data_IF_861547619502
#
_entry.id   IF_861547619502
#
_cell.length_a   1.000
_cell.length_b   1.000
_cell.length_c   1.000
_cell.angle_alpha   90.00
_cell.angle_beta   90.00
_cell.angle_gamma   90.00
#
_symmetry.space_group_name_H-M   'P 1'
#
loop_
_entity.id
_entity.type
_entity.pdbx_description
1 polymer ?
#
# COMPACT_ATOMS: atom_id res chain seq x y z
N UNK A 1 24.14 -2.78 2.34
CA UNK A 1 22.78 -3.27 3.28
C UNK A 1 23.27 -4.35 3.37
N UNK A 2 22.63 -4.66 4.91
CA UNK A 2 23.52 -6.01 5.57
C UNK A 2 22.53 -7.56 5.45
N UNK A 3 22.80 -8.78 5.25
CA UNK A 3 22.01 -9.96 4.99
C UNK A 3 20.82 -9.75 5.89
N UNK A 4 20.97 -9.27 7.10
CA UNK A 4 19.57 -9.13 7.81
C UNK A 4 18.68 -8.28 7.61
N UNK A 5 18.79 -7.01 6.96
CA UNK A 5 18.02 -6.05 6.81
C UNK A 5 17.02 -6.59 5.44
N UNK A 6 17.63 -7.16 4.12
CA UNK A 6 17.00 -7.64 3.74
C UNK A 6 16.06 -8.79 3.71
N UNK A 7 16.21 -9.97 4.84
CA UNK A 7 15.95 -11.10 4.81
C UNK A 7 14.14 -9.99 5.78
N UNK A 8 14.58 -9.12 6.64
CA UNK A 8 13.52 -8.42 7.15
C UNK A 8 12.39 -7.98 6.30
N UNK A 9 13.18 -7.21 5.15
CA UNK A 9 12.05 -6.95 4.02
C UNK A 9 11.83 -7.73 3.61
N UNK A 10 12.00 -8.72 2.66
CA UNK A 10 11.02 -9.63 2.02
C UNK A 10 10.34 -10.33 3.20
N UNK A 11 10.23 -10.24 4.45
CA UNK A 11 9.55 -10.82 5.15
C UNK A 11 8.46 -9.93 5.40
N UNK A 12 8.44 -9.03 5.90
CA UNK A 12 7.41 -7.82 5.92
C UNK A 12 6.58 -7.82 4.36
N UNK A 13 6.97 -7.95 3.04
CA UNK A 13 6.31 -8.15 2.30
C UNK A 13 6.09 -9.12 2.04
N UNK A 14 5.95 -10.37 2.22
CA UNK A 14 5.62 -11.20 2.25
C UNK A 14 4.56 -11.54 3.40
N UNK A 15 4.48 -10.95 4.57
CA UNK A 15 3.56 -10.88 5.52
C UNK A 15 2.30 -9.76 4.75
N UNK A 16 2.17 -8.93 4.57
CA UNK A 16 1.67 -8.26 3.41
C UNK A 16 0.64 -9.30 2.65
N UNK A 17 1.31 -9.96 1.38
CA UNK A 17 0.86 -10.78 0.50
C UNK A 17 -0.06 -11.81 0.96
N UNK A 18 0.76 -12.84 1.97
CA UNK A 18 0.11 -14.03 2.75
C UNK A 18 -1.21 -13.55 3.46
N UNK A 19 -1.64 -12.22 4.08
CA UNK A 19 -2.47 -11.50 4.56
C UNK A 19 -3.32 -11.55 3.83
N UNK A 20 -3.16 -10.41 2.66
CA UNK A 20 -4.12 -10.00 1.65
C UNK A 20 -4.35 -11.43 0.76
N UNK A 21 -4.45 -12.77 0.94
CA UNK A 21 -4.57 -13.77 -0.18
C UNK A 21 -5.30 -14.49 1.31
N UNK A 22 -5.04 -14.23 2.35
CA UNK A 22 -6.18 -15.04 3.33
C UNK A 22 -7.72 -14.39 3.12
N UNK A 23 -7.26 -12.94 3.22
CA UNK A 23 -8.33 -12.03 3.04
C UNK A 23 -9.32 -11.96 1.71
N UNK A 24 -8.71 -12.16 0.92
CA UNK A 24 -9.46 -12.63 -0.73
C UNK A 24 -9.98 -13.46 -0.58
N UNK A 25 -9.65 -14.96 0.02
CA UNK A 25 -10.86 -15.48 -0.05
C UNK A 25 -11.76 -15.60 0.74
N UNK A 26 -11.76 -14.84 1.80
CA UNK A 26 -13.04 -15.25 2.54
C UNK A 26 -13.93 -13.98 2.25
N UNK A 27 -13.20 -12.74 1.42
CA UNK A 27 -14.39 -12.11 0.80
C UNK A 27 -15.62 -12.43 0.03
N UNK A 28 -16.81 -12.08 0.08
CA UNK A 28 -18.02 -12.78 -0.67
C UNK A 28 -18.68 -13.85 0.49
N UNK A 29 -17.88 -14.10 1.33
CA UNK A 29 -18.47 -15.41 2.17
C UNK A 29 -19.49 -14.71 2.98
N UNK A 30 -20.25 -15.17 3.85
CA UNK A 30 -21.27 -15.71 4.60
C UNK A 30 -21.04 -14.46 5.36
N UNK A 31 -19.96 -14.16 5.81
CA UNK A 31 -19.28 -13.48 7.14
C UNK A 31 -18.95 -11.64 6.62
N UNK A 32 -19.36 -10.83 7.55
CA UNK A 32 -19.08 -9.59 7.14
C UNK A 32 -17.28 -9.30 6.62
N UNK A 33 -16.90 -8.53 5.84
CA UNK A 33 -15.54 -8.69 5.78
C UNK A 33 -15.37 -6.82 6.32
N UNK A 34 -14.26 -6.50 6.93
CA UNK A 34 -14.27 -5.27 7.20
C UNK A 34 -12.53 -4.80 6.20
N UNK A 35 -12.69 -3.69 5.71
CA UNK A 35 -11.83 -3.23 4.67
C UNK A 35 -10.98 -2.80 6.01
N UNK A 36 -9.44 -2.40 5.02
CA UNK A 36 -8.55 -1.62 5.61
C UNK A 36 -8.70 -0.05 6.23
N UNK A 37 -9.76 0.21 5.59
CA UNK A 37 -10.21 1.76 5.63
C UNK A 37 -10.68 1.60 6.70
N UNK A 38 -10.38 2.82 7.93
CA UNK A 38 -11.07 3.86 8.78
C UNK A 38 -12.72 4.51 8.64
N UNK A 39 -13.62 4.27 9.57
CA UNK A 39 -14.76 5.13 9.62
C UNK A 39 -13.99 6.71 9.40
N UNK A 40 -14.79 7.31 8.48
CA UNK A 40 -14.48 9.08 9.31
C UNK A 40 -14.86 9.11 10.61
N UNK A 41 -13.59 10.02 11.39
CA UNK A 41 -14.26 10.38 12.28
C UNK A 41 -14.11 9.28 13.84
N UNK A 42 -13.82 8.07 13.43
CA UNK A 42 -13.42 6.73 14.10
C UNK A 42 -12.43 7.14 15.44
N UNK A 43 -12.60 6.54 16.62
CA UNK A 43 -11.87 6.38 17.35
C UNK A 43 -10.64 6.40 17.49
N UNK A 44 -9.52 7.10 18.13
CA UNK A 44 -7.98 6.79 17.84
C UNK A 44 -7.96 5.14 18.81
N UNK A 45 -8.67 5.16 19.65
CA UNK A 45 -8.23 4.25 20.85
C UNK A 45 -8.95 2.46 20.63
N UNK A 46 -9.85 2.82 19.99
CA UNK A 46 -10.88 1.43 19.12
C UNK A 46 -11.14 2.38 17.80
N UNK A 47 -10.52 2.16 16.58
CA UNK A 47 -11.01 2.29 15.36
C UNK A 47 -12.18 1.34 15.08
N UNK A 48 -12.66 2.16 14.24
CA UNK A 48 -14.09 1.43 13.59
C UNK A 48 -13.43 1.55 11.86
N UNK A 49 -13.82 0.67 11.47
CA UNK A 49 -13.66 -0.22 10.14
C UNK A 49 -14.61 0.07 9.22
N UNK A 50 -14.24 0.51 8.09
CA UNK A 50 -15.13 0.72 6.79
C UNK A 50 -15.75 -0.96 6.53
N UNK A 51 -17.38 -1.21 6.33
CA UNK A 51 -16.98 -2.30 5.79
C UNK A 51 -16.95 -2.54 4.06
N UNK A 52 -16.50 -3.47 3.74
CA UNK A 52 -16.63 -4.18 2.37
C UNK A 52 -18.04 -4.41 1.57
N UNK A 53 -18.60 -3.64 1.08
CA UNK A 53 -18.75 -3.11 0.09
C UNK A 53 -19.34 -3.51 -1.16
N UNK A 54 -18.28 -4.15 -1.93
CA UNK A 54 -17.53 -4.71 -3.10
C UNK A 54 -17.38 -6.16 -2.77
N UNK A 55 -17.76 -6.94 -3.46
CA UNK A 55 -17.08 -8.46 -3.67
C UNK A 55 -15.59 -8.74 -4.25
N UNK A 56 -14.99 -6.97 -5.25
CA UNK A 56 -13.92 -7.23 -5.39
C UNK A 56 -12.76 -6.62 -4.20
N UNK A 57 -11.46 -7.88 -4.28
CA UNK A 57 -10.51 -7.70 -3.22
C UNK A 57 -9.26 -6.89 -4.10
N UNK A 58 -9.16 -5.76 -3.16
CA UNK A 58 -8.15 -4.72 -3.80
C UNK A 58 -6.90 -4.63 -2.37
N UNK A 59 -5.57 -3.76 -3.03
CA UNK A 59 -4.66 -4.14 -2.53
C UNK A 59 -3.97 -2.61 -2.58
N UNK A 60 -3.79 -1.94 -1.52
CA UNK A 60 -2.80 -0.21 -2.21
C UNK A 60 -1.62 -0.25 -1.82
N UNK A 61 -0.19 0.01 -2.53
CA UNK A 61 0.75 -0.54 -2.16
C UNK A 61 1.30 1.57 -2.70
N UNK A 62 1.96 1.98 -1.26
CA UNK A 62 2.44 3.07 -1.36
C UNK A 62 3.80 3.06 -2.46
N UNK A 63 4.22 4.11 -3.32
CA UNK A 63 5.24 4.45 -3.94
C UNK A 63 6.21 5.43 -3.49
N UNK A 64 5.95 6.13 -2.45
CA UNK A 64 6.57 7.37 -1.80
C UNK A 64 7.56 7.27 -0.90
N UNK A 65 8.79 7.35 -0.54
CA UNK A 65 9.85 7.82 0.28
C UNK A 65 9.64 8.38 1.15
N UNK A 66 9.37 8.27 2.29
CA UNK A 66 9.62 8.72 3.39
C UNK A 66 8.19 10.04 3.09
N UNK A 67 8.35 10.99 3.18
CA UNK A 67 7.58 12.57 2.72
C UNK A 67 7.51 12.79 1.70
N UNK A 68 8.49 12.27 0.72
CA UNK A 68 8.91 12.40 -0.66
C UNK A 68 7.94 11.79 -1.81
N UNK A 69 7.49 12.23 -2.68
CA UNK A 69 6.40 12.02 -3.69
C UNK A 69 7.67 11.07 -4.71
N UNK A 70 7.16 9.93 -5.06
CA UNK A 70 8.00 9.01 -5.86
C UNK A 70 8.20 9.54 -7.02
N UNK A 71 9.52 9.18 -7.57
CA UNK A 71 10.23 9.75 -8.24
C UNK A 71 11.29 8.53 -9.13
N UNK A 72 10.91 8.07 -10.32
CA UNK A 72 11.18 6.80 -10.47
C UNK A 72 13.02 7.39 -10.63
N UNK A 73 13.56 6.54 -10.39
CA UNK A 73 15.05 6.20 -10.63
C UNK A 73 15.40 5.41 -11.42
N UNK A 74 16.70 5.56 -12.39
CA UNK A 74 16.73 4.33 -13.08
C UNK A 74 17.71 2.75 -12.33
N UNK A 75 18.16 3.37 -11.12
CA UNK A 75 18.70 2.65 -10.41
C UNK A 75 17.94 1.98 -9.16
N UNK A 76 16.72 1.99 -9.26
CA UNK A 76 16.09 1.64 -8.36
C UNK A 76 15.76 0.64 -8.70
N UNK A 77 15.92 -0.79 -7.72
CA UNK A 77 15.98 -1.95 -7.62
C UNK A 77 14.25 -2.41 -7.30
N UNK A 78 13.78 -3.40 -7.41
CA UNK A 78 12.91 -3.79 -6.80
C UNK A 78 12.75 -4.54 -5.84
N UNK A 79 11.97 -4.72 -4.45
CA UNK A 79 12.12 -5.52 -3.25
C UNK A 79 11.99 -6.65 -3.67
N UNK A 80 13.11 -7.86 -3.33
CA UNK A 80 13.21 -9.29 -3.78
C UNK A 80 12.18 -10.12 -3.16
N UNK A 81 11.60 -11.19 -4.52
CA UNK A 81 10.08 -11.01 -3.90
C UNK A 81 8.60 -10.95 -4.02
N UNK A 82 9.19 -9.70 -4.38
CA UNK A 82 7.19 -8.55 -4.61
C UNK A 82 7.03 -8.88 -5.68
N UNK A 83 7.50 -9.00 -6.66
CA UNK A 83 7.24 -9.81 -8.48
C UNK A 83 6.39 -10.92 -7.88
N UNK A 84 7.02 -11.86 -7.38
CA UNK A 84 5.96 -13.36 -7.09
C UNK A 84 4.72 -12.71 -6.64
N UNK A 85 4.83 -11.92 -5.36
CA UNK A 85 4.07 -11.70 -4.60
C UNK A 85 3.23 -11.29 -5.30
N UNK A 86 3.05 -10.59 -5.66
CA UNK A 86 2.03 -9.46 -6.41
C UNK A 86 1.71 -9.92 -8.05
N UNK A 87 2.25 -10.85 -8.49
CA UNK A 87 1.99 -11.85 -9.38
C UNK A 87 0.81 -13.02 -8.81
N UNK A 88 1.23 -13.40 -7.32
CA UNK A 88 -0.19 -14.32 -6.82
C UNK A 88 -1.36 -13.74 -6.78
N UNK A 89 -1.15 -12.37 -5.89
CA UNK A 89 -2.24 -11.80 -5.77
C UNK A 89 -3.52 -11.41 -7.09
N UNK A 90 -2.92 -11.15 -8.03
CA UNK A 90 -3.27 -11.08 -9.45
C UNK A 90 -4.26 -12.20 -9.89
N UNK A 91 -3.56 -13.19 -9.59
CA UNK A 91 -3.82 -14.26 -10.23
C UNK A 91 -5.14 -14.88 -9.72
N UNK A 92 -4.59 -14.89 -8.10
CA UNK A 92 -6.16 -14.77 -7.52
C UNK A 92 -7.27 -13.57 -7.28
N UNK A 93 -7.08 -12.79 -8.36
CA UNK A 93 -8.37 -11.31 -8.94
C UNK A 93 -8.33 -10.26 -7.49
N UNK A 94 -7.38 -10.63 -7.24
CA UNK A 94 -6.80 -9.29 -6.03
C UNK A 94 -6.47 -8.26 -7.14
N UNK A 95 -7.26 -7.02 -7.00
CA UNK A 95 -6.70 -5.73 -7.60
C UNK A 95 -5.53 -5.24 -6.90
N UNK A 96 -4.30 -5.19 -7.52
CA UNK A 96 -3.25 -4.25 -6.79
C UNK A 96 -3.31 -2.67 -7.62
N UNK A 97 -3.03 -2.05 -6.76
CA UNK A 97 -3.46 -0.67 -6.76
C UNK A 97 -1.76 0.25 -5.97
N UNK A 98 -1.69 1.32 -6.68
CA UNK A 98 -0.16 2.16 -6.49
C UNK A 98 -0.73 3.60 -6.10
N UNK A 99 -0.60 4.09 -4.69
CA UNK A 99 -0.26 5.21 -4.72
C UNK A 99 0.93 5.63 -4.36
N UNK A 100 0.55 7.45 -4.74
CA UNK A 100 1.53 8.06 -4.67
C UNK A 100 1.26 9.91 -4.37
N UNK A 101 2.20 10.53 -4.01
CA UNK A 101 1.96 11.68 -3.65
C UNK A 101 2.18 12.25 -5.09
N UNK A 102 3.11 11.70 -5.96
CA UNK A 102 3.24 12.49 -7.37
C UNK A 102 2.05 13.03 -8.35
N UNK A 103 2.27 14.29 -9.06
CA UNK A 103 1.12 14.45 -10.03
C UNK A 103 0.65 13.31 -11.08
N UNK A 104 -0.71 13.53 -11.48
CA UNK A 104 -1.14 12.81 -12.18
C UNK A 104 -0.18 13.04 -13.63
N UNK A 105 -0.21 13.97 -14.19
CA UNK A 105 1.21 13.96 -15.22
C UNK A 105 2.16 13.18 -15.14
N UNK A 106 2.74 12.78 -14.27
CA UNK A 106 3.51 11.65 -14.10
C UNK A 106 3.04 10.30 -14.33
N UNK A 107 1.80 10.04 -14.57
CA UNK A 107 1.52 8.52 -15.18
C UNK A 107 2.48 7.81 -16.11
N UNK A 108 2.77 8.60 -16.73
CA UNK A 108 3.65 7.41 -17.74
C UNK A 108 4.92 7.13 -17.16
N UNK A 109 5.87 8.23 -16.66
CA UNK A 109 6.87 7.05 -15.94
C UNK A 109 7.05 6.68 -15.05
N UNK A 110 6.13 6.90 -14.06
CA UNK A 110 5.95 6.03 -12.46
C UNK A 110 5.36 4.11 -13.51
N UNK A 111 4.50 4.15 -14.54
CA UNK A 111 4.16 2.89 -15.11
C UNK A 111 5.17 2.56 -16.14
N UNK A 112 6.11 3.21 -16.20
CA UNK A 112 7.11 2.75 -16.25
C UNK A 112 8.52 1.96 -15.79
N UNK A 113 8.35 2.57 -14.84
CA UNK A 113 9.35 2.04 -13.79
C UNK A 113 8.93 0.72 -12.90
N UNK A 114 7.38 0.80 -13.15
CA UNK A 114 7.01 -0.37 -12.38
C UNK A 114 6.76 -1.41 -13.56
N UNK A 115 6.81 -1.23 -14.66
CA UNK A 115 6.83 -2.40 -15.83
C UNK A 115 8.38 -3.18 -15.95
N UNK A 116 8.97 -2.04 -15.90
CA UNK A 116 10.55 -2.05 -16.00
C UNK A 116 11.41 -2.96 -15.08
N UNK A 117 10.87 -2.48 -13.79
CA UNK A 117 10.92 -3.48 -12.44
C UNK A 117 10.49 -4.96 -12.49
N UNK A 118 9.21 -5.09 -13.08
CA UNK A 118 8.52 -6.43 -13.28
C UNK A 118 7.44 -6.21 -12.12
N UNK A 119 7.30 -5.32 -11.31
CA UNK A 119 6.49 -4.99 -10.11
C UNK A 119 4.78 -4.81 -10.89
N UNK A 120 4.70 -4.56 -12.20
CA UNK A 120 3.14 -4.56 -12.95
C UNK A 120 4.02 -4.70 -14.54
N UNK A 121 4.24 -5.90 -14.80
CA UNK A 121 4.71 -6.25 -15.82
C UNK A 121 3.73 -5.77 -17.07
N UNK A 122 2.23 -6.28 -16.96
CA UNK A 122 1.46 -6.01 -17.79
C UNK A 122 1.15 -4.51 -18.28
N UNK A 123 1.39 -3.39 -17.62
CA UNK A 123 0.95 -2.34 -16.87
C UNK A 123 -0.59 -1.95 -17.06
N UNK A 124 -0.92 -3.02 -16.10
CA UNK A 124 -2.26 -3.02 -15.79
C UNK A 124 -3.26 -2.44 -14.48
N UNK A 125 -2.43 -2.47 -13.75
CA UNK A 125 -2.76 -1.76 -12.35
C UNK A 125 -3.10 -0.45 -12.04
N UNK A 126 -3.84 -0.11 -11.75
CA UNK A 126 -4.25 1.14 -11.23
C UNK A 126 -2.93 1.95 -10.28
N UNK A 127 -3.46 3.38 -11.26
CA UNK A 127 -2.13 4.57 -10.54
C UNK A 127 -3.30 5.62 -9.48
N UNK A 128 -3.36 5.67 -8.84
CA UNK A 128 -3.77 6.38 -7.69
C UNK A 128 -2.66 7.90 -7.49
N UNK A 129 -2.76 8.67 -8.08
CA UNK A 129 -1.74 10.03 -8.47
C UNK A 129 -3.12 11.34 -8.42
N UNK A 130 -2.33 12.13 -7.61
CA UNK A 130 -2.62 13.54 -7.21
C UNK A 130 -3.21 14.20 -8.50
N UNK A 131 -4.17 14.27 -8.61
CA UNK A 131 -4.46 15.33 -9.79
C UNK A 131 -4.73 16.83 -9.91
N UNK A 132 -4.79 17.32 -8.47
CA UNK A 132 -4.38 18.51 -7.78
C UNK A 132 -3.85 19.26 -6.63
N UNK A 133 -3.25 20.47 -6.38
CA UNK A 133 -2.70 20.22 -4.58
C UNK A 133 -3.07 20.28 -3.48
N UNK A 134 -4.94 19.99 -3.79
CA UNK A 134 -5.48 20.31 -3.15
C UNK A 134 -6.09 18.48 -2.43
N UNK A 135 -6.40 17.90 -3.22
CA UNK A 135 -6.27 16.32 -3.51
C UNK A 135 -4.77 15.58 -2.09
N UNK A 136 -5.68 14.98 -1.79
CA UNK A 136 -4.26 13.57 -0.14
C UNK A 136 -4.56 12.42 -0.71
N UNK A 137 -3.93 11.87 -0.82
CA UNK A 137 -3.85 10.15 -0.77
C UNK A 137 -5.38 9.34 -0.21
N UNK A 138 -5.85 10.06 1.33
CA UNK A 138 -6.97 9.61 1.78
C UNK A 138 -7.95 9.92 0.86
N UNK A 139 -8.26 10.95 0.21
CA UNK A 139 -9.16 10.61 -1.00
C UNK A 139 -9.31 10.17 -2.25
N UNK A 140 -7.82 9.56 -2.60
CA UNK A 140 -7.32 8.48 -3.79
C UNK A 140 -7.98 7.41 -2.92
N UNK A 141 -7.94 7.19 -1.83
CA UNK A 141 -8.33 5.88 -1.36
C UNK A 141 -9.62 5.71 -0.85
N UNK A 142 -10.67 6.87 -0.35
CA UNK A 142 -11.83 6.56 0.04
C UNK A 142 -12.52 6.81 -1.49
N UNK A 143 -12.14 6.85 -2.47
CA UNK A 143 -12.81 6.90 -3.98
C UNK A 143 -12.40 5.52 -4.19
N UNK A 144 -11.80 4.91 -4.52
CA UNK A 144 -10.89 3.64 -5.01
C UNK A 144 -11.75 2.35 -4.33
N UNK A 145 -12.37 2.96 -2.93
CA UNK A 145 -12.84 2.25 -1.87
C UNK A 145 -14.53 1.79 -2.64
N UNK A 146 -14.88 2.80 -3.45
CA UNK A 146 -16.34 2.57 -3.34
C UNK A 146 -16.78 1.67 -4.94
N UNK A 147 -15.38 1.18 -5.41
CA UNK A 147 -15.81 0.10 -6.06
C UNK A 147 -15.14 -1.09 -6.21
N UNK A 148 -14.12 -1.22 -5.40
CA UNK A 148 -13.22 -2.62 -4.42
C UNK A 148 -13.36 -2.78 -2.58
N UNK A 149 -13.30 -4.04 -2.31
CA UNK A 149 -13.08 -3.83 -1.08
C UNK A 149 -11.14 -3.74 -1.02
N UNK A 150 -10.84 -2.54 -0.58
CA UNK A 150 -9.47 -2.65 -0.01
C UNK A 150 -9.31 -3.54 1.56
N UNK A 151 -8.93 -4.49 1.18
CA UNK A 151 -8.34 -5.57 1.83
C UNK A 151 -7.61 -5.17 2.94
N UNK A 152 -5.97 -4.75 2.07
CA UNK A 152 -4.58 -4.06 2.77
C UNK A 152 -4.08 -3.43 2.03
N UNK A 153 -3.04 -2.72 2.56
CA UNK A 153 -2.64 -1.45 2.53
C UNK A 153 -1.22 -1.93 3.36
N UNK A 154 0.06 -1.36 2.07
CA UNK A 154 1.35 -1.55 2.32
C UNK A 154 2.26 0.02 1.98
N UNK A 155 3.12 0.35 3.32
CA UNK A 155 3.61 1.79 2.95
C UNK A 155 5.02 1.77 3.98
N UNK A 156 5.44 2.56 4.39
CA UNK A 156 6.88 3.03 4.81
C UNK A 156 6.45 4.06 5.99
N UNK A 157 5.15 4.76 5.94
CA UNK A 157 4.94 5.16 6.99
C UNK A 157 3.62 5.35 7.57
N UNK A 158 3.07 5.45 8.89
CA UNK A 158 1.67 5.29 9.55
C UNK A 158 1.02 6.28 8.80
N UNK A 159 1.27 7.47 8.10
CA UNK A 159 0.43 8.41 7.16
C UNK A 159 0.01 7.76 6.10
N UNK A 160 0.64 7.06 5.59
CA UNK A 160 0.36 6.04 4.29
C UNK A 160 -1.28 5.70 4.49
N UNK A 161 -1.40 4.66 5.60
CA UNK A 161 -2.30 4.12 5.84
C UNK A 161 -3.91 5.43 6.42
N UNK A 162 -3.62 6.59 6.96
CA UNK A 162 -4.29 7.31 7.20
C UNK A 162 -3.79 8.63 7.48
N UNK A 163 -4.42 9.54 7.11
CA UNK A 163 -3.97 11.03 7.17
C UNK A 163 -4.22 11.31 8.34
N UNK A 164 -4.71 11.02 9.17
CA UNK A 164 -4.73 11.45 10.50
C UNK A 164 -3.53 11.29 11.62
N UNK A 165 -2.40 10.44 11.34
CA UNK A 165 -1.32 9.92 12.26
C UNK A 165 -0.07 11.74 11.37
N UNK A 166 -0.87 12.61 10.97
CA UNK A 166 0.27 13.55 10.03
C UNK A 166 -0.47 14.44 10.95
N UNK A 167 -1.53 14.44 11.53
CA UNK A 167 -2.37 15.68 12.43
C UNK A 167 -1.84 15.51 14.21
N UNK A 168 -1.64 14.20 14.76
CA UNK A 168 -1.60 13.93 15.77
C UNK A 168 -0.69 14.82 16.29
N UNK A 169 -1.51 15.38 17.84
CA UNK A 169 -0.73 16.35 18.77
C UNK A 169 0.37 15.53 19.53
N UNK A 170 -0.02 14.19 20.04
CA UNK A 170 0.51 13.13 20.63
C UNK A 170 0.59 11.85 19.98
N UNK A 171 1.78 11.59 19.50
CA UNK A 171 1.82 10.17 18.73
C UNK A 171 0.90 9.12 19.94
N UNK A 172 1.36 9.02 21.27
CA UNK A 172 0.95 8.18 21.70
C UNK A 172 -0.30 8.00 21.88
N UNK A 173 -1.28 9.22 21.03
CA UNK A 173 -2.60 8.71 21.34
C UNK A 173 -3.32 7.97 20.68
N UNK A 174 -2.75 7.34 19.14
CA UNK A 174 -2.75 6.54 18.04
C UNK A 174 -2.61 5.05 18.71
N UNK A 175 -2.30 5.01 19.77
CA UNK A 175 -2.00 2.86 20.48
C UNK A 175 -3.12 2.30 20.06
N UNK A 176 -4.22 3.02 19.84
CA UNK A 176 -5.48 1.96 19.03
C UNK A 176 -5.88 1.59 17.66
N UNK A 177 -4.71 2.94 17.41
CA UNK A 177 -4.82 2.23 15.30
C UNK A 177 -3.09 1.28 15.21
N UNK A 178 -2.48 1.44 15.99
CA UNK A 178 -1.44 0.23 15.84
C UNK A 178 -1.71 -1.40 15.76
N UNK A 179 -3.35 -1.41 16.51
CA UNK A 179 -3.70 -3.24 16.11
C UNK A 179 -4.49 -3.20 14.84
N UNK A 180 -4.19 -2.23 14.23
CA UNK A 180 -4.24 -2.65 12.72
C UNK A 180 -3.00 -2.95 12.05
N UNK A 181 -1.82 -2.38 12.27
CA UNK A 181 -0.49 -3.10 11.74
C UNK A 181 -0.20 -4.45 12.05
N UNK A 182 0.02 -5.30 10.75
CA UNK A 182 -0.42 -6.37 10.49
C UNK A 182 -1.71 -7.37 10.92
N UNK A 183 -2.76 -6.29 10.68
CA UNK A 183 -4.10 -6.82 10.23
C UNK A 183 -5.00 -5.86 9.45
N UNK A 184 -4.05 -5.42 8.07
CA UNK A 184 -4.70 -5.17 6.69
C UNK A 184 -3.67 -3.73 7.02
N UNK A 185 -2.83 -3.42 7.78
CA UNK A 185 -1.73 -2.23 7.31
C UNK A 185 -0.29 -2.55 7.53
N UNK A 186 0.41 -2.84 6.79
CA UNK A 186 1.92 -3.37 6.69
C UNK A 186 2.59 -2.02 6.54
N UNK A 187 3.64 -1.97 7.46
CA UNK A 187 4.70 -1.48 7.31
C UNK A 187 5.86 -2.05 6.47
N UNK A 188 6.19 -1.66 5.62
CA UNK A 188 7.54 -2.07 4.75
C UNK A 188 8.14 -1.16 4.33
N UNK A 189 9.47 -0.92 3.30
CA UNK A 189 10.15 -0.51 3.17
C UNK A 189 9.58 -0.26 1.57
N UNK A 190 9.95 0.79 0.96
CA UNK A 190 9.42 1.26 -0.18
C UNK A 190 9.61 0.24 -1.72
N UNK A 191 9.03 -0.45 -2.11
CA UNK A 191 8.51 -1.12 -3.10
C UNK A 191 9.57 -1.20 -4.17
N UNK A 192 10.24 0.48 -4.38
CA UNK A 192 11.20 0.30 -5.39
C UNK A 192 12.12 1.46 -4.52
N UNK A 193 13.31 0.87 -4.44
CA UNK A 193 14.63 1.97 -3.27
C UNK A 193 15.80 1.89 -4.29
N UNK A 194 16.90 3.22 -3.94
CA UNK A 194 17.94 3.18 -4.79
C UNK A 194 18.91 1.58 -4.33
N UNK A 195 19.69 1.30 -5.30
CA UNK A 195 20.42 0.05 -5.14
C UNK A 195 21.13 0.94 -4.10
N UNK A 196 22.22 0.11 -3.00
CA UNK A 196 22.72 0.77 -2.14
C UNK A 196 24.40 1.47 -2.99
N UNK A 197 24.97 2.30 -3.19
CA UNK A 197 26.17 2.65 -4.16
C UNK A 197 27.06 1.53 -3.75
N UNK A 198 28.28 1.48 -5.04
CA UNK A 198 28.82 0.21 -5.02
C UNK A 198 30.21 0.51 -3.66
N UNK A 199 30.06 -0.65 -3.18
CA UNK A 199 31.17 -0.81 -1.81
C UNK A 199 32.52 -0.62 -2.74
N UNK A 200 33.07 -0.22 -2.66
CA UNK A 200 34.26 0.28 -3.12
C UNK A 200 35.80 -0.56 -2.06
#
# INVERSE_FOLDING_TARGET
>A
MTVATQLSDIDEWRAFVDYALGKSRVLGGPEPVESALLVTGSRLERPDRLPCRSSTPAVILDLDQGTSAFSPSPSAQPVAGLAEGLAQLRAEGVVVMWVSAADANRVTPIGEALRSSGLDPAGKDPLLLIRNGEQRKQVLRDDANRSVCIIAMAGDRRSDFDELFDYLRDPSAAAGLDTMLGDGWFIVRPPLDEAPPPVN
#
